data_IF_814528076293
#
_entry.id   IF_814528076293
#
_cell.length_a   1.000
_cell.length_b   1.000
_cell.length_c   1.000
_cell.angle_alpha   90.00
_cell.angle_beta   90.00
_cell.angle_gamma   90.00
#
_symmetry.space_group_name_H-M   'P 1'
#
loop_
_entity.id
_entity.type
_entity.pdbx_description
1 polymer ?
#
# COMPACT_ATOMS: atom_id res chain seq x y z
N UNK A 1 53.33 -16.78 -43.24
CA UNK A 1 52.73 -16.46 -43.59
C UNK A 1 52.05 -17.93 -43.61
N UNK A 2 50.90 -18.10 -41.96
CA UNK A 2 50.74 -19.40 -41.32
C UNK A 2 49.21 -19.65 -41.87
N UNK A 3 49.20 -20.35 -43.31
CA UNK A 3 48.15 -20.68 -43.39
C UNK A 3 46.96 -22.06 -42.38
N UNK A 4 45.82 -21.67 -42.37
CA UNK A 4 44.97 -22.49 -41.23
C UNK A 4 44.05 -23.08 -42.10
N UNK A 5 44.11 -24.19 -42.30
CA UNK A 5 43.15 -25.46 -42.90
C UNK A 5 41.97 -25.79 -42.03
N UNK A 6 41.16 -25.04 -41.88
CA UNK A 6 39.88 -25.00 -41.52
C UNK A 6 39.74 -26.24 -41.74
N UNK A 7 39.82 -27.68 -41.32
CA UNK A 7 38.47 -29.09 -42.26
C UNK A 7 37.31 -29.37 -41.50
N UNK A 8 36.59 -29.78 -42.28
CA UNK A 8 35.30 -30.25 -41.84
C UNK A 8 35.12 -30.77 -40.40
N UNK A 9 35.98 -31.74 -39.64
CA UNK A 9 36.56 -32.02 -38.49
C UNK A 9 36.24 -30.80 -37.71
N UNK A 10 37.60 -30.09 -37.54
CA UNK A 10 37.48 -28.70 -36.89
C UNK A 10 36.25 -27.78 -36.65
N UNK A 11 35.40 -27.91 -37.86
CA UNK A 11 33.94 -27.31 -37.63
C UNK A 11 32.95 -28.03 -36.41
N UNK A 12 32.76 -29.67 -36.87
CA UNK A 12 32.51 -30.33 -35.94
C UNK A 12 32.67 -30.13 -34.80
N UNK A 13 33.83 -29.87 -34.02
CA UNK A 13 34.30 -30.05 -33.09
C UNK A 13 34.04 -28.62 -32.21
N UNK A 14 34.06 -27.84 -32.81
CA UNK A 14 33.91 -26.27 -32.61
C UNK A 14 32.14 -26.19 -32.28
N UNK A 15 31.66 -26.56 -33.33
CA UNK A 15 30.01 -26.74 -33.21
C UNK A 15 29.55 -27.51 -31.66
N UNK A 16 30.38 -28.77 -31.43
CA UNK A 16 30.12 -29.22 -30.16
C UNK A 16 30.66 -28.80 -28.87
N UNK A 17 31.84 -28.67 -29.38
CA UNK A 17 32.06 -27.64 -27.69
C UNK A 17 31.19 -26.33 -27.46
N UNK A 18 31.05 -25.34 -28.77
CA UNK A 18 29.59 -24.32 -28.50
C UNK A 18 28.73 -25.18 -27.51
N UNK A 19 28.46 -26.06 -28.38
CA UNK A 19 26.80 -26.55 -28.20
C UNK A 19 26.89 -27.34 -26.40
N UNK A 20 27.98 -27.47 -25.81
CA UNK A 20 28.23 -27.82 -24.35
C UNK A 20 28.36 -26.75 -23.47
N UNK A 21 29.37 -25.58 -24.04
CA UNK A 21 29.47 -24.34 -23.31
C UNK A 21 27.92 -23.65 -23.37
N UNK A 22 27.22 -23.43 -24.29
CA UNK A 22 25.87 -23.27 -23.88
C UNK A 22 24.86 -23.67 -22.93
N UNK A 23 24.86 -25.31 -23.52
CA UNK A 23 24.35 -26.06 -22.23
C UNK A 23 24.41 -25.87 -20.94
N UNK A 24 25.71 -25.55 -20.63
CA UNK A 24 26.54 -25.43 -18.73
C UNK A 24 25.81 -23.94 -18.81
N UNK A 25 26.22 -22.96 -19.35
CA UNK A 25 25.47 -21.76 -19.01
C UNK A 25 23.84 -21.66 -18.77
N UNK A 26 22.92 -22.31 -19.70
CA UNK A 26 21.47 -22.69 -19.60
C UNK A 26 21.76 -23.02 -17.52
N UNK A 27 22.22 -24.36 -17.44
CA UNK A 27 22.78 -25.10 -16.39
C UNK A 27 22.32 -24.28 -15.41
N UNK A 28 23.42 -23.60 -15.67
CA UNK A 28 24.48 -22.43 -14.45
C UNK A 28 23.27 -21.63 -14.02
N UNK A 29 22.56 -20.78 -14.64
CA UNK A 29 21.06 -20.17 -14.86
C UNK A 29 20.39 -20.22 -14.23
N UNK A 30 19.79 -21.66 -14.62
CA UNK A 30 18.87 -22.33 -13.81
C UNK A 30 19.28 -22.96 -12.17
N UNK A 31 20.22 -22.83 -11.93
CA UNK A 31 20.70 -22.95 -10.56
C UNK A 31 20.93 -21.94 -9.38
N UNK A 32 20.63 -20.90 -9.85
CA UNK A 32 21.02 -19.26 -9.37
C UNK A 32 20.18 -19.69 -7.89
N UNK A 33 20.71 -19.68 -6.39
CA UNK A 33 19.62 -19.17 -5.71
C UNK A 33 19.41 -17.73 -5.16
N UNK A 34 18.36 -17.13 -5.67
CA UNK A 34 18.47 -15.66 -5.10
C UNK A 34 18.26 -14.15 -6.44
N UNK A 35 16.98 -15.08 -6.84
CA UNK A 35 16.57 -13.64 -7.76
C UNK A 35 15.49 -14.45 -7.96
N UNK A 36 14.07 -14.46 -7.37
CA UNK A 36 12.94 -14.71 -7.88
C UNK A 36 12.42 -12.91 -8.05
N UNK A 37 13.05 -12.33 -9.43
CA UNK A 37 12.31 -11.91 -10.21
C UNK A 37 10.65 -12.35 -10.44
N UNK A 38 9.57 -12.49 -9.93
CA UNK A 38 8.05 -12.69 -10.45
C UNK A 38 8.39 -11.89 -11.65
N UNK A 39 7.86 -12.80 -12.55
CA UNK A 39 7.83 -12.39 -14.17
C UNK A 39 7.03 -11.92 -14.41
N UNK A 40 6.38 -11.02 -15.22
CA UNK A 40 5.44 -9.74 -15.40
C UNK A 40 4.41 -10.89 -15.90
N UNK A 41 4.76 -11.94 -16.54
CA UNK A 41 3.77 -13.64 -17.20
C UNK A 41 3.21 -14.06 -15.76
N UNK A 42 3.82 -14.08 -14.74
CA UNK A 42 2.98 -14.96 -13.60
C UNK A 42 1.73 -14.06 -12.31
N UNK A 43 2.74 -12.96 -13.17
CA UNK A 43 1.25 -11.67 -12.33
C UNK A 43 0.44 -11.75 -13.25
N UNK A 44 0.25 -11.46 -14.88
CA UNK A 44 -0.68 -11.60 -16.07
C UNK A 44 -1.53 -13.06 -15.85
N UNK A 45 -0.78 -13.75 -15.45
CA UNK A 45 -1.79 -15.63 -15.69
C UNK A 45 -2.39 -15.54 -13.85
N UNK A 46 -1.63 -14.92 -12.75
CA UNK A 46 -2.55 -15.21 -12.00
C UNK A 46 -3.77 -14.06 -11.86
N UNK A 47 -3.91 -13.08 -12.06
CA UNK A 47 -4.45 -11.90 -12.88
C UNK A 47 -5.57 -12.78 -13.44
N UNK A 48 -5.67 -13.26 -14.78
CA UNK A 48 -6.31 -14.06 -15.81
C UNK A 48 -6.83 -15.35 -15.05
N UNK A 49 -6.33 -15.85 -14.04
CA UNK A 49 -7.14 -16.68 -13.15
C UNK A 49 -7.90 -16.65 -12.43
N UNK A 50 -7.63 -15.23 -11.50
CA UNK A 50 -8.49 -14.61 -10.53
C UNK A 50 -10.09 -13.80 -11.13
N UNK A 51 -9.30 -13.13 -12.15
CA UNK A 51 -10.68 -13.17 -13.26
C UNK A 51 -11.61 -14.17 -13.69
N UNK A 52 -10.94 -15.86 -14.31
CA UNK A 52 -11.72 -16.36 -14.74
C UNK A 52 -12.24 -17.30 -13.51
N UNK A 53 -11.62 -17.26 -12.65
CA UNK A 53 -12.32 -17.78 -11.36
C UNK A 53 -13.69 -16.93 -10.58
N UNK A 54 -13.75 -16.25 -10.87
CA UNK A 54 -14.84 -15.26 -10.45
C UNK A 54 -14.92 -15.03 -9.47
N UNK A 55 -13.25 -14.68 -9.32
CA UNK A 55 -13.04 -14.26 -7.24
C UNK A 55 -13.17 -12.59 -7.53
N UNK A 56 -14.17 -11.68 -6.63
CA UNK A 56 -14.27 -10.86 -6.81
C UNK A 56 -13.74 -10.16 -5.52
N UNK A 57 -12.59 -9.60 -6.46
CA UNK A 57 -11.32 -8.42 -5.46
C UNK A 57 -11.97 -7.50 -4.51
N UNK A 58 -11.75 -7.69 -3.07
CA UNK A 58 -12.21 -6.43 -2.43
C UNK A 58 -11.69 -5.07 -2.91
N UNK A 59 -12.72 -4.23 -3.12
CA UNK A 59 -11.95 -2.89 -3.50
C UNK A 59 -12.44 -1.83 -2.52
N UNK A 60 -11.17 -1.17 -1.81
CA UNK A 60 -11.31 0.08 -1.12
C UNK A 60 -12.75 1.35 -1.92
N UNK A 61 -13.07 1.99 -0.87
CA UNK A 61 -13.50 3.24 -1.42
C UNK A 61 -12.25 4.40 -2.02
N UNK A 62 -12.91 4.41 -3.74
CA UNK A 62 -11.48 5.58 -3.94
C UNK A 62 -12.33 6.90 -3.95
N UNK A 63 -13.94 7.16 -4.84
CA UNK A 63 -14.72 8.43 -4.88
C UNK A 63 -15.86 7.42 -4.98
N UNK A 64 -17.21 8.48 -4.81
CA UNK A 64 -18.62 8.63 -4.53
C UNK A 64 -19.20 8.83 -5.43
N UNK A 65 -20.06 8.65 -6.68
CA UNK A 65 -20.81 9.59 -7.69
C UNK A 65 -21.79 10.35 -6.47
N UNK A 66 -21.77 11.74 -6.62
CA UNK A 66 -22.29 12.59 -5.88
C UNK A 66 -23.07 13.51 -7.17
N UNK A 67 -24.47 13.68 -7.19
CA UNK A 67 -25.62 14.39 -7.75
C UNK A 67 -25.20 15.55 -7.36
N UNK A 68 -24.68 16.08 -6.50
CA UNK A 68 -24.32 17.44 -6.00
C UNK A 68 -22.84 17.80 -5.87
N UNK A 69 -21.70 17.18 -6.59
CA UNK A 69 -20.34 17.77 -7.11
C UNK A 69 -19.90 17.63 -5.70
N UNK A 70 -19.68 17.36 -4.88
CA UNK A 70 -18.53 17.08 -3.84
C UNK A 70 -17.71 16.47 -3.56
N UNK A 71 -16.67 17.09 -2.80
CA UNK A 71 -15.25 16.39 -2.80
C UNK A 71 -14.88 16.17 -1.29
N UNK A 72 -14.85 15.12 -1.04
CA UNK A 72 -13.69 15.10 0.55
C UNK A 72 -12.53 15.34 0.71
N UNK A 73 -12.36 16.21 1.18
CA UNK A 73 -11.24 17.10 1.60
C UNK A 73 -10.07 16.03 2.72
N UNK A 74 -9.15 14.99 2.47
CA UNK A 74 -8.30 14.05 3.63
C UNK A 74 -6.95 14.30 3.68
N UNK A 75 -6.51 14.12 4.94
CA UNK A 75 -5.08 14.50 5.20
C UNK A 75 -4.42 13.01 6.24
N UNK A 76 -3.36 12.75 5.92
CA UNK A 76 -3.00 11.82 6.71
C UNK A 76 -1.54 12.58 7.54
N UNK A 77 -1.57 11.91 8.71
CA UNK A 77 -1.13 12.83 9.86
C UNK A 77 -0.07 11.91 10.18
N UNK A 78 1.15 11.47 9.63
CA UNK A 78 1.97 10.79 10.20
C UNK A 78 3.53 11.19 10.72
N UNK A 79 4.02 12.13 10.46
CA UNK A 79 5.26 12.79 10.81
C UNK A 79 5.32 13.94 11.96
N UNK A 80 5.70 15.39 11.30
CA UNK A 80 5.71 16.48 12.14
C UNK A 80 4.23 17.22 12.15
N UNK A 81 4.21 18.35 13.07
CA UNK A 81 2.78 18.63 13.58
C UNK A 81 2.80 20.32 13.30
N UNK A 82 3.81 20.79 12.72
CA UNK A 82 4.11 22.08 12.59
C UNK A 82 2.98 22.71 11.65
N UNK A 83 2.42 22.26 10.28
CA UNK A 83 1.24 22.66 9.63
C UNK A 83 -0.01 22.36 10.40
N UNK A 84 -0.24 21.69 11.40
CA UNK A 84 -1.34 21.52 11.74
C UNK A 84 -2.23 23.20 12.37
N UNK A 85 -1.81 23.87 13.11
CA UNK A 85 -2.46 24.68 13.50
C UNK A 85 -2.82 25.92 11.89
N UNK A 86 -1.88 25.69 11.22
CA UNK A 86 -2.36 26.69 10.36
C UNK A 86 -3.03 25.83 8.73
N UNK A 87 -3.31 24.51 8.90
CA UNK A 87 -4.59 23.72 8.05
C UNK A 87 -5.52 23.73 8.90
N UNK A 88 -5.97 24.25 10.50
CA UNK A 88 -6.91 24.14 10.89
C UNK A 88 -7.56 25.75 10.44
N UNK A 89 -6.50 26.75 10.86
CA UNK A 89 -6.75 28.06 10.75
C UNK A 89 -7.58 28.26 9.26
N UNK A 90 -6.73 27.48 8.24
CA UNK A 90 -7.58 27.60 6.94
C UNK A 90 -8.75 26.82 6.47
N UNK A 91 -8.74 25.59 7.51
CA UNK A 91 -10.29 25.41 6.93
C UNK A 91 -11.30 25.67 7.68
N UNK A 92 -11.24 26.39 8.90
CA UNK A 92 -11.93 27.19 9.34
C UNK A 92 -12.07 28.32 8.89
N UNK A 93 -11.32 29.05 8.10
CA UNK A 93 -11.32 30.48 6.95
C UNK A 93 -12.47 30.36 5.86
N UNK A 94 -12.34 28.98 5.63
CA UNK A 94 -13.20 28.51 4.43
C UNK A 94 -14.39 27.38 4.62
N UNK A 95 -14.68 27.78 5.97
CA UNK A 95 -15.49 26.86 6.09
C UNK A 95 -15.79 25.40 5.70
N UNK A 96 -14.54 24.71 5.84
CA UNK A 96 -14.98 23.91 5.20
C UNK A 96 -14.22 22.42 6.55
N UNK A 97 -14.95 21.23 6.17
CA UNK A 97 -14.45 20.25 7.17
C UNK A 97 -13.46 19.15 6.04
N UNK A 98 -13.02 18.68 6.96
CA UNK A 98 -11.75 17.68 6.18
C UNK A 98 -11.86 16.00 7.70
N UNK A 99 -11.36 14.94 6.67
CA UNK A 99 -11.15 13.71 7.29
C UNK A 99 -9.76 13.58 7.76
N UNK A 100 -9.13 13.35 8.58
CA UNK A 100 -7.40 13.68 9.31
C UNK A 100 -7.56 12.00 9.70
N UNK A 101 -6.58 11.64 9.03
CA UNK A 101 -6.33 9.91 9.33
C UNK A 101 -4.90 10.15 9.97
N UNK A 102 -4.72 9.89 10.90
CA UNK A 102 -3.83 9.79 11.76
C UNK A 102 -2.98 8.57 12.43
N UNK A 103 -1.43 8.66 12.63
CA UNK A 103 -0.86 7.42 13.26
C UNK A 103 -0.84 6.93 14.76
N UNK A 104 -0.61 6.35 15.22
CA UNK A 104 -0.59 6.32 16.64
C UNK A 104 0.37 6.60 17.35
N UNK A 105 1.27 6.51 16.34
CA UNK A 105 2.62 7.30 16.93
C UNK A 105 2.33 9.27 17.06
N UNK A 106 1.99 9.68 16.16
CA UNK A 106 2.00 11.17 16.44
C UNK A 106 0.68 11.29 17.14
N UNK A 107 -0.28 10.27 17.49
CA UNK A 107 -1.67 10.79 18.50
C UNK A 107 -0.60 10.78 19.56
N UNK A 108 0.16 9.97 19.96
CA UNK A 108 1.15 9.97 21.15
C UNK A 108 1.75 10.91 21.29
N UNK A 109 2.53 11.67 20.38
CA UNK A 109 2.88 12.41 20.56
C UNK A 109 2.73 14.12 20.31
N UNK A 110 1.46 14.27 20.20
CA UNK A 110 0.77 15.58 19.62
C UNK A 110 -0.52 15.81 20.23
N UNK A 111 -1.14 14.91 21.46
CA UNK A 111 -2.25 14.47 22.02
C UNK A 111 -3.27 15.92 21.81
N UNK A 112 -2.31 17.47 22.24
CA UNK A 112 -3.44 17.93 21.92
C UNK A 112 -3.72 18.54 19.98
N UNK A 113 -2.99 18.59 19.27
CA UNK A 113 -3.39 18.63 18.33
C UNK A 113 -4.70 17.48 17.68
N UNK A 114 -4.36 16.58 18.29
CA UNK A 114 -5.82 15.85 17.95
C UNK A 114 -6.61 16.23 18.53
N UNK A 115 -6.96 16.99 19.93
CA UNK A 115 -8.17 17.36 20.48
C UNK A 115 -8.16 18.58 19.61
N UNK A 116 -7.26 19.31 19.09
CA UNK A 116 -7.64 20.16 18.40
C UNK A 116 -8.44 20.27 17.27
N UNK A 117 -8.04 19.16 16.45
CA UNK A 117 -8.96 18.63 15.55
C UNK A 117 -10.52 18.37 15.55
N UNK A 118 -10.30 17.28 16.62
CA UNK A 118 -11.59 17.11 17.38
C UNK A 118 -12.40 17.99 17.58
N UNK A 119 -12.21 19.03 18.12
CA UNK A 119 -12.67 20.20 18.83
C UNK A 119 -13.59 20.83 17.73
N UNK A 120 -12.30 21.39 16.92
CA UNK A 120 -12.52 22.13 15.22
C UNK A 120 -13.81 21.04 14.07
N UNK A 121 -14.31 20.23 15.20
CA UNK A 121 -15.24 19.37 13.96
C UNK A 121 -14.84 18.77 13.15
N UNK A 122 -13.61 18.14 13.11
CA UNK A 122 -13.34 17.40 11.75
C UNK A 122 -13.39 15.77 11.98
N UNK A 123 -13.55 15.19 10.90
CA UNK A 123 -13.69 13.67 11.18
C UNK A 123 -12.68 12.73 11.60
N UNK A 124 -12.17 12.03 12.03
CA UNK A 124 -10.91 11.21 12.79
C UNK A 124 -11.40 10.18 12.32
N UNK A 125 -9.89 9.60 11.20
CA UNK A 125 -9.47 8.63 10.69
C UNK A 125 -8.53 7.65 11.29
N UNK A 126 -8.70 6.26 10.67
CA UNK A 126 -7.56 5.32 11.84
C UNK A 126 -6.01 5.03 10.57
N UNK A 127 -5.50 5.77 10.56
CA UNK A 127 -4.07 5.38 9.94
C UNK A 127 -2.86 4.23 10.77
N UNK A 128 -3.40 3.79 11.35
CA UNK A 128 -2.85 2.03 12.00
C UNK A 128 -1.95 3.12 13.12
N UNK A 129 -1.85 1.96 14.22
CA UNK A 129 -0.71 2.27 15.51
C UNK A 129 0.56 2.59 14.84
N UNK A 130 1.28 2.18 14.17
CA UNK A 130 2.62 1.82 13.67
C UNK A 130 2.95 2.06 12.12
N UNK A 131 2.06 2.36 11.58
CA UNK A 131 2.32 2.43 9.99
C UNK A 131 2.86 1.38 9.41
N UNK A 132 2.50 0.47 9.10
CA UNK A 132 2.93 -0.76 8.30
C UNK A 132 2.73 -0.94 7.54
N UNK A 133 3.46 -1.91 6.62
CA UNK A 133 2.83 -2.69 5.21
C UNK A 133 1.59 -3.65 5.80
N UNK A 134 0.44 -3.23 5.38
CA UNK A 134 -0.68 -3.68 6.05
C UNK A 134 -1.00 -4.72 5.01
N UNK A 135 -0.44 -5.12 3.82
CA UNK A 135 -0.75 -6.26 2.89
C UNK A 135 0.21 -7.04 3.14
N UNK A 136 1.35 -6.97 4.26
CA UNK A 136 2.21 -8.02 4.69
C UNK A 136 1.80 -9.32 5.69
N UNK A 137 0.85 -8.24 6.41
CA UNK A 137 0.31 -8.82 7.59
C UNK A 137 -0.48 -9.72 7.81
N UNK A 138 -0.51 -10.46 9.25
CA UNK A 138 -1.43 -11.62 9.11
C UNK A 138 -2.70 -10.67 9.48
N UNK A 139 -4.06 -11.89 9.65
CA UNK A 139 -5.64 -10.72 10.36
C UNK A 139 -5.04 -10.45 11.63
N UNK A 140 -4.11 -11.08 12.48
CA UNK A 140 -4.73 -10.93 13.84
C UNK A 140 -3.66 -9.59 13.85
N UNK A 141 -2.61 -9.49 13.12
CA UNK A 141 -1.78 -8.13 13.28
C UNK A 141 -2.53 -7.31 12.98
N UNK A 142 -3.08 -7.33 11.88
CA UNK A 142 -4.27 -5.72 11.31
C UNK A 142 -5.11 -5.61 12.67
N UNK A 143 -5.71 -6.25 13.10
CA UNK A 143 -6.82 -6.20 13.97
C UNK A 143 -5.84 -5.44 15.71
N UNK A 144 -4.60 -6.26 15.66
CA UNK A 144 -4.31 -5.58 17.17
C UNK A 144 -3.86 -4.28 16.17
N UNK A 145 -3.44 -3.47 15.17
CA UNK A 145 -2.91 -1.96 14.48
C UNK A 145 -3.99 -1.19 14.78
N UNK A 146 -5.21 -1.95 14.18
CA UNK A 146 -6.70 -1.14 14.47
C UNK A 146 -6.81 -1.01 15.83
N UNK A 147 -6.91 -2.03 16.19
CA UNK A 147 -7.47 -1.94 18.16
C UNK A 147 -6.22 -1.20 19.01
N UNK A 148 -5.08 -0.94 18.99
CA UNK A 148 -4.26 -0.35 19.30
C UNK A 148 -4.64 1.08 19.02
N UNK A 149 -4.36 1.67 18.16
CA UNK A 149 -5.15 2.89 18.07
C UNK A 149 -6.43 3.47 18.37
N UNK A 150 -7.78 2.48 18.30
CA UNK A 150 -8.74 2.81 18.81
C UNK A 150 -8.94 3.25 20.39
N UNK A 151 -8.07 2.03 20.87
CA UNK A 151 -7.72 2.68 22.74
C UNK A 151 -6.90 3.56 22.64
N UNK A 152 -5.96 4.28 21.69
CA UNK A 152 -5.68 5.39 21.79
C UNK A 152 -6.50 6.42 22.27
N UNK A 153 -7.47 6.52 21.03
CA UNK A 153 -8.31 8.01 20.33
C UNK A 153 -9.43 7.57 21.54
N UNK A 154 -9.72 6.70 22.14
CA UNK A 154 -11.14 6.41 23.02
C UNK A 154 -10.80 7.15 24.20
N UNK A 155 -9.57 7.01 24.71
CA UNK A 155 -8.81 6.96 26.02
C UNK A 155 -8.66 9.14 25.69
N UNK A 156 -8.16 9.57 24.88
CA UNK A 156 -7.68 10.76 24.47
C UNK A 156 -8.68 11.51 24.23
N UNK A 157 -10.35 11.60 23.17
CA UNK A 157 -10.95 11.89 22.80
C UNK A 157 -12.36 11.70 23.11
N UNK A 158 -12.71 10.12 22.92
CA UNK A 158 -13.46 9.61 24.04
C UNK A 158 -14.57 9.32 22.45
N UNK A 159 -13.93 8.97 21.49
CA UNK A 159 -14.71 8.64 20.19
C UNK A 159 -13.90 7.56 19.68
N UNK A 160 -14.62 7.03 18.82
CA UNK A 160 -13.85 5.82 17.79
C UNK A 160 -14.03 6.19 16.32
N UNK A 161 -13.03 6.12 15.87
CA UNK A 161 -12.91 6.29 14.43
C UNK A 161 -14.04 5.11 13.42
N UNK A 162 -14.43 5.52 12.52
CA UNK A 162 -15.36 4.70 11.34
C UNK A 162 -14.61 4.14 10.00
N UNK A 163 -13.63 4.78 10.09
CA UNK A 163 -12.83 5.07 8.56
C UNK A 163 -11.14 4.60 8.68
N UNK A 164 -10.63 3.80 7.96
CA UNK A 164 -9.31 3.42 7.87
C UNK A 164 -8.69 3.55 6.73
N UNK A 165 -7.39 4.28 6.63
CA UNK A 165 -6.44 4.57 4.90
C UNK A 165 -5.46 3.84 5.52
N UNK A 166 -5.17 2.55 4.73
CA UNK A 166 -4.12 1.64 4.94
C UNK A 166 -2.49 2.56 4.65
N UNK A 167 -1.53 2.46 5.19
CA UNK A 167 -0.27 3.04 5.18
C UNK A 167 0.37 2.91 3.78
N UNK A 168 0.91 3.66 3.16
CA UNK A 168 1.48 3.48 1.33
C UNK A 168 0.06 3.51 0.51
N UNK A 169 -1.02 3.60 1.27
CA UNK A 169 -2.14 2.67 -0.25
C UNK A 169 -2.20 1.32 -0.36
N UNK A 170 -1.56 0.62 0.71
CA UNK A 170 -1.14 -0.65 0.16
C UNK A 170 -2.19 -1.80 0.87
N UNK A 171 -2.95 -2.47 -0.09
CA UNK A 171 -4.06 -3.30 0.69
C UNK A 171 -4.16 -4.49 0.03
N UNK A 172 -4.80 -5.66 0.07
CA UNK A 172 -5.19 -6.80 -0.19
C UNK A 172 -6.63 -7.24 0.39
N UNK A 173 -7.14 -8.59 -0.22
CA UNK A 173 -8.20 -8.79 -0.06
C UNK A 173 -8.26 -9.29 1.61
N UNK A 174 -7.11 -9.74 2.37
CA UNK A 174 -6.72 -10.18 3.67
C UNK A 174 -7.31 -8.35 4.39
N UNK A 175 -6.50 -7.73 3.93
CA UNK A 175 -6.52 -6.23 4.48
C UNK A 175 -7.92 -5.59 4.71
N UNK A 176 -9.03 -5.98 3.39
CA UNK A 176 -9.93 -5.34 3.17
C UNK A 176 -11.31 -5.80 4.04
N UNK A 177 -11.11 -7.30 4.03
CA UNK A 177 -12.33 -7.93 4.51
C UNK A 177 -12.15 -7.64 6.27
N UNK A 178 -10.59 -7.95 6.43
CA UNK A 178 -10.14 -7.95 8.32
C UNK A 178 -10.42 -6.42 8.45
N UNK A 179 -10.31 -5.50 7.81
CA UNK A 179 -10.58 -3.64 8.49
C UNK A 179 -12.30 -3.94 8.50
N UNK A 180 -13.11 -4.28 7.16
CA UNK A 180 -14.41 -4.33 7.40
C UNK A 180 -14.78 -5.20 8.45
N UNK A 181 -14.75 -6.37 8.77
CA UNK A 181 -14.86 -7.00 9.82
C UNK A 181 -14.90 -6.40 10.97
N UNK A 182 -13.87 -5.31 11.20
CA UNK A 182 -13.93 -4.60 12.25
C UNK A 182 -14.49 -3.49 12.29
N UNK A 183 -15.79 -3.61 11.59
CA UNK A 183 -16.91 -2.05 11.18
C UNK A 183 -15.79 -1.10 10.56
N UNK A 184 -15.32 -0.77 10.11
CA UNK A 184 -14.77 0.19 9.30
C UNK A 184 -14.90 0.12 7.95
N UNK A 185 -15.06 1.37 7.10
CA UNK A 185 -15.06 1.56 5.71
C UNK A 185 -13.49 1.90 5.55
N UNK A 186 -13.01 1.04 3.70
CA UNK A 186 -11.80 1.48 3.68
C UNK A 186 -11.54 2.76 2.85
N UNK A 187 -10.81 3.44 3.22
CA UNK A 187 -10.68 4.86 2.61
C UNK A 187 -9.41 5.19 1.48
N UNK A 188 -9.30 4.97 0.47
CA UNK A 188 -8.62 5.32 -0.67
C UNK A 188 -8.25 7.02 -1.05
N UNK A 189 -7.61 7.42 -2.29
CA UNK A 189 -7.88 8.76 -3.01
C UNK A 189 -8.04 8.46 -4.55
N UNK A 190 -8.97 9.06 -4.81
CA UNK A 190 -8.80 9.69 -6.32
C UNK A 190 -8.01 10.89 -6.98
N UNK A 191 -7.46 11.45 -6.42
CA UNK A 191 -6.44 12.53 -6.51
C UNK A 191 -5.76 12.27 -5.56
N UNK A 192 -4.15 12.30 -6.06
CA UNK A 192 -3.11 12.59 -4.75
C UNK A 192 -2.44 14.46 -4.76
N UNK A 193 -2.18 15.24 -4.10
CA UNK A 193 -1.95 16.34 -4.04
C UNK A 193 -0.41 16.21 -4.40
N UNK A 194 0.07 15.84 -4.15
CA UNK A 194 1.34 15.74 -5.03
C UNK A 194 2.03 15.00 -6.06
N UNK A 195 1.19 14.11 -6.43
CA UNK A 195 0.97 13.65 -7.91
C UNK A 195 0.88 14.54 -8.94
N UNK A 196 2.08 15.84 -9.52
CA UNK A 196 1.68 16.30 -10.50
C UNK A 196 2.15 15.84 -11.95
#
# INVERSE_FOLDING_TARGET
>A
MRIFVITKRTLIIAAIVLAVVVTGIILLLSFSPGAAAVSSSTVVEEYEMEVLAGQKKEVPVYSVDRADQKIALTIDAAWEDDKTPFILETLERYDVKATFFLCGFWVEKYPENVKAIAAAGHELGNHTATHPHMNQLSKKQIKKELSDFEDMMVKLVGQKTTVFRPPYGEYNDTVITTVREMGYEVIQWDLDAFQT
#
